data_IF_119746166621
#
_entry.id   IF_119746166621
#
_cell.length_a   1.000
_cell.length_b   1.000
_cell.length_c   1.000
_cell.angle_alpha   90.00
_cell.angle_beta   90.00
_cell.angle_gamma   90.00
#
_symmetry.space_group_name_H-M   'P 1'
#
loop_
_entity.id
_entity.type
_entity.pdbx_description
1 polymer ?
#
# COMPACT_ATOMS: atom_id res chain seq x y z
N UNK A 1 -18.86 -2.19 2.36
CA UNK A 1 -18.43 -2.30 3.84
C UNK A 1 -16.83 -1.47 3.85
N UNK A 2 -16.51 -0.63 4.89
CA UNK A 2 -15.39 -0.37 5.21
C UNK A 2 -14.60 -1.61 5.76
N UNK A 3 -13.39 -1.86 5.22
CA UNK A 3 -12.56 -2.75 5.45
C UNK A 3 -11.27 -2.57 6.56
N UNK A 4 -11.35 -1.26 6.71
CA UNK A 4 -10.33 -0.97 7.77
C UNK A 4 -10.91 -0.60 9.35
N UNK A 5 -11.37 -1.97 9.88
CA UNK A 5 -12.18 -1.95 10.89
C UNK A 5 -11.70 -3.10 11.78
N UNK A 6 -12.09 -2.53 12.95
CA UNK A 6 -12.35 -4.17 14.11
C UNK A 6 -12.17 -5.18 13.45
N UNK A 7 -11.91 -6.57 13.82
CA UNK A 7 -12.56 -7.90 13.60
C UNK A 7 -14.07 -8.09 13.96
N UNK A 8 -14.52 -8.69 12.98
CA UNK A 8 -16.19 -8.76 12.94
C UNK A 8 -16.63 -9.55 14.41
N UNK A 9 -15.64 -10.72 14.33
CA UNK A 9 -15.97 -11.38 15.52
C UNK A 9 -15.61 -11.12 16.76
N UNK A 10 -16.00 -10.45 18.00
CA UNK A 10 -15.58 -9.97 19.23
C UNK A 10 -14.47 -10.82 20.12
N UNK A 11 -14.37 -11.96 20.36
CA UNK A 11 -13.19 -12.62 20.01
C UNK A 11 -11.66 -12.44 19.77
N UNK A 12 -11.91 -12.29 18.28
CA UNK A 12 -11.22 -11.66 17.67
C UNK A 12 -10.36 -10.09 17.86
N UNK A 13 -11.46 -9.49 18.30
CA UNK A 13 -11.41 -8.08 18.76
C UNK A 13 -10.34 -8.10 20.07
N UNK A 14 -10.78 -8.64 21.06
CA UNK A 14 -10.20 -9.02 22.42
C UNK A 14 -8.90 -9.73 22.31
N UNK A 15 -8.78 -10.53 21.15
CA UNK A 15 -7.39 -11.17 21.26
C UNK A 15 -6.35 -10.23 20.75
N UNK A 16 -6.82 -9.22 19.96
CA UNK A 16 -5.91 -8.67 19.28
C UNK A 16 -5.45 -7.09 20.54
N UNK A 17 -6.49 -6.62 20.77
CA UNK A 17 -6.02 -5.61 22.05
C UNK A 17 -5.31 -6.19 23.42
N UNK A 18 -5.94 -7.43 23.56
CA UNK A 18 -4.61 -8.60 24.65
C UNK A 18 -3.68 -8.34 23.83
N UNK A 19 -3.33 -8.78 22.43
CA UNK A 19 -1.48 -8.82 22.17
C UNK A 19 -0.79 -7.14 22.02
N UNK A 20 -1.76 -6.70 21.72
CA UNK A 20 -1.34 -4.82 21.38
C UNK A 20 -0.98 -4.90 23.10
N UNK A 21 -1.94 -5.08 23.89
CA UNK A 21 -1.18 -4.62 25.45
C UNK A 21 -0.05 -5.51 26.03
N UNK A 22 -0.01 -6.45 25.66
CA UNK A 22 1.34 -7.28 26.02
C UNK A 22 2.46 -6.77 25.04
N UNK A 23 2.64 -6.53 23.59
CA UNK A 23 3.76 -5.96 23.21
C UNK A 23 3.84 -4.59 23.97
N UNK A 24 2.90 -3.51 24.32
CA UNK A 24 3.45 -2.29 24.99
C UNK A 24 4.21 -3.04 26.20
N UNK A 25 3.64 -3.42 26.78
CA UNK A 25 4.57 -3.40 28.61
C UNK A 25 5.67 -4.41 28.09
N UNK A 26 5.60 -5.21 27.19
CA UNK A 26 7.01 -5.82 26.91
C UNK A 26 8.15 -4.93 26.28
N UNK A 27 7.54 -3.93 25.69
CA UNK A 27 8.31 -3.19 24.84
C UNK A 27 8.57 -1.81 25.44
N UNK A 28 7.60 -1.95 27.09
CA UNK A 28 8.67 -0.88 27.95
C UNK A 28 7.62 0.72 27.47
N UNK A 29 6.11 0.71 26.49
CA UNK A 29 5.65 1.92 26.29
C UNK A 29 4.58 1.89 26.86
N UNK A 30 3.74 2.65 26.84
CA UNK A 30 2.16 2.88 27.24
C UNK A 30 1.08 3.36 26.09
N UNK A 31 0.49 3.04 24.97
CA UNK A 31 -0.34 3.18 24.03
C UNK A 31 -1.43 3.77 24.54
N UNK A 32 -1.79 4.87 23.80
CA UNK A 32 -3.18 5.94 23.90
C UNK A 32 -3.21 6.26 23.20
N UNK A 33 -4.36 7.24 22.66
CA UNK A 33 -5.34 7.50 21.81
C UNK A 33 -5.98 6.79 21.29
N UNK A 34 -6.47 7.07 19.96
CA UNK A 34 -7.80 5.94 19.08
C UNK A 34 -6.98 4.65 18.73
N UNK A 35 -7.61 3.86 18.52
CA UNK A 35 -6.96 2.44 17.98
C UNK A 35 -7.53 2.96 16.27
N UNK A 36 -6.38 2.53 15.79
CA UNK A 36 -6.35 2.07 14.56
C UNK A 36 -6.61 0.71 14.03
N UNK A 37 -7.18 0.31 13.17
CA UNK A 37 -7.63 -1.04 12.66
C UNK A 37 -7.12 -0.85 11.11
N UNK A 38 -6.12 -2.26 11.03
CA UNK A 38 -5.85 -2.38 9.47
C UNK A 38 -7.34 -3.34 8.66
N UNK A 39 -6.96 -3.46 7.59
CA UNK A 39 -7.30 -5.13 6.77
C UNK A 39 -8.07 -6.05 7.79
N UNK A 40 -9.43 -5.78 7.92
CA UNK A 40 -10.17 -6.69 8.39
C UNK A 40 -9.75 -6.81 9.87
N UNK A 41 -9.43 -6.23 10.60
CA UNK A 41 -8.87 -6.43 11.88
C UNK A 41 -7.42 -6.99 12.28
N UNK A 42 -6.91 -7.22 10.86
CA UNK A 42 -4.98 -8.00 11.15
C UNK A 42 -4.68 -7.34 11.25
N UNK A 43 -4.77 -6.25 11.70
CA UNK A 43 -3.44 -4.93 12.64
C UNK A 43 -4.45 -4.29 13.55
N UNK A 44 -3.29 -3.71 14.44
CA UNK A 44 -3.95 -2.91 15.43
C UNK A 44 -2.90 -2.03 15.84
N UNK A 45 -3.11 -0.62 15.41
CA UNK A 45 -2.06 0.15 15.67
C UNK A 45 -2.57 1.17 16.97
N UNK A 46 -1.65 1.87 17.64
CA UNK A 46 -1.44 3.12 18.67
C UNK A 46 -1.05 4.06 18.56
N UNK A 47 -0.76 4.86 19.18
CA UNK A 47 0.16 5.98 19.39
C UNK A 47 0.69 5.47 21.07
N UNK A 48 2.07 5.09 20.90
CA UNK A 48 2.64 4.72 22.04
C UNK A 48 3.78 5.66 22.51
N UNK A 49 3.30 6.71 23.38
CA UNK A 49 4.19 7.74 24.05
C UNK A 49 4.51 8.29 22.79
N UNK A 50 6.06 9.18 22.49
CA UNK A 50 6.54 9.18 21.51
C UNK A 50 6.32 8.46 20.09
N UNK A 51 5.85 7.21 19.96
CA UNK A 51 5.97 6.11 18.88
C UNK A 51 5.36 5.65 18.94
N UNK A 52 4.91 4.98 17.70
CA UNK A 52 3.76 4.20 17.08
C UNK A 52 3.99 2.66 16.88
N UNK A 53 3.38 2.52 17.39
CA UNK A 53 2.85 0.73 17.78
C UNK A 53 1.91 -0.16 17.08
N UNK A 54 2.23 -0.82 15.88
CA UNK A 54 1.08 -1.75 15.39
C UNK A 54 1.95 -3.70 15.78
N UNK A 55 0.72 -3.56 16.24
CA UNK A 55 0.95 -5.23 16.09
C UNK A 55 -0.16 -5.89 14.66
N UNK A 56 0.38 -6.97 14.65
CA UNK A 56 -0.01 -7.90 13.23
C UNK A 56 0.02 -8.82 13.81
N UNK A 57 -1.23 -9.55 13.21
CA UNK A 57 -1.73 -10.91 13.55
C UNK A 57 -1.81 -12.13 12.46
N UNK A 58 -1.28 -13.35 12.44
CA UNK A 58 -1.79 -14.16 11.38
C UNK A 58 -2.11 -15.73 12.56
N UNK A 59 -2.58 -16.74 11.81
CA UNK A 59 -2.82 -18.13 11.98
C UNK A 59 -1.26 -18.35 12.30
N UNK A 60 -0.70 -19.55 12.95
CA UNK A 60 0.39 -19.86 13.52
C UNK A 60 1.43 -20.79 12.05
N UNK A 61 0.35 -21.23 11.56
CA UNK A 61 0.91 -21.93 10.26
C UNK A 61 1.18 -20.78 8.92
N UNK A 62 0.49 -19.54 9.12
CA UNK A 62 0.71 -18.52 8.06
C UNK A 62 1.58 -17.05 8.52
N UNK A 63 2.43 -17.56 9.81
CA UNK A 63 3.46 -16.61 10.24
C UNK A 63 4.15 -15.97 9.03
N UNK A 64 4.98 -15.00 8.84
CA UNK A 64 5.89 -14.89 8.01
C UNK A 64 5.61 -14.57 6.76
N UNK A 65 6.64 -14.15 5.76
CA UNK A 65 6.65 -13.26 4.81
C UNK A 65 6.63 -12.06 4.18
N UNK A 66 6.40 -12.06 3.07
CA UNK A 66 6.21 -10.46 2.50
C UNK A 66 5.87 -9.58 3.67
N UNK A 67 4.76 -9.07 3.86
CA UNK A 67 4.13 -8.55 4.55
C UNK A 67 4.74 -8.40 6.16
N UNK A 68 4.82 -9.99 6.19
CA UNK A 68 5.68 -9.24 8.17
C UNK A 68 6.92 -8.76 8.46
N UNK A 69 7.64 -8.93 6.96
CA UNK A 69 9.32 -8.22 7.57
C UNK A 69 9.28 -6.83 6.95
N UNK A 70 8.65 -6.55 6.06
CA UNK A 70 8.82 -5.22 5.12
C UNK A 70 8.95 -4.20 5.63
N UNK A 71 8.43 -3.67 7.04
CA UNK A 71 8.97 -2.48 7.91
C UNK A 71 10.38 -2.88 8.05
N UNK A 72 10.32 -3.61 9.27
CA UNK A 72 11.71 -3.97 9.40
C UNK A 72 12.82 -4.36 8.32
N UNK A 73 12.81 -4.86 7.47
CA UNK A 73 14.00 -5.11 6.15
C UNK A 73 13.93 -3.15 5.13
N UNK A 74 12.73 -2.66 5.11
CA UNK A 74 12.64 -1.10 4.42
C UNK A 74 13.55 -0.49 5.64
N UNK A 75 13.75 -0.47 7.07
CA UNK A 75 14.34 0.11 7.84
C UNK A 75 16.24 0.06 7.50
N UNK A 76 16.02 -1.21 7.29
CA UNK A 76 17.38 -1.73 6.74
C UNK A 76 18.51 -1.20 5.88
N UNK A 77 17.49 -1.31 4.58
CA UNK A 77 17.89 -1.79 3.20
C UNK A 77 17.45 -0.41 2.54
N UNK A 78 16.26 0.23 3.04
CA UNK A 78 16.25 1.63 2.06
C UNK A 78 17.10 3.07 2.54
N UNK A 79 17.65 3.46 1.85
CA UNK A 79 17.91 5.04 2.11
C UNK A 79 17.58 5.40 3.03
N UNK A 80 17.95 6.29 4.02
CA UNK A 80 17.80 7.26 4.91
C UNK A 80 17.24 8.43 4.70
N UNK A 81 17.96 9.02 3.74
CA UNK A 81 17.14 10.12 2.55
C UNK A 81 15.92 9.44 2.06
N UNK A 82 15.35 8.66 2.41
CA UNK A 82 13.75 8.59 1.84
C UNK A 82 13.48 8.52 3.29
N UNK A 83 12.34 9.65 3.93
CA UNK A 83 11.72 9.76 4.98
C UNK A 83 10.58 9.03 4.82
N UNK A 84 10.93 8.16 6.30
CA UNK A 84 10.16 6.68 6.66
C UNK A 84 10.39 6.60 8.46
N UNK A 85 8.31 6.04 9.15
CA UNK A 85 9.08 6.12 10.60
C UNK A 85 10.38 4.71 10.36
N UNK A 86 10.85 5.54 11.71
CA UNK A 86 12.31 4.28 12.27
C UNK A 86 11.23 3.39 12.92
N UNK A 87 12.38 2.15 12.27
CA UNK A 87 12.03 1.26 13.26
C UNK A 87 12.90 1.14 14.52
N UNK A 88 12.15 1.02 15.96
CA UNK A 88 13.20 1.29 17.11
C UNK A 88 13.15 -0.06 17.73
N UNK A 89 11.95 -0.93 17.40
CA UNK A 89 11.92 -2.46 18.12
C UNK A 89 11.04 -3.51 17.31
N UNK A 90 11.22 -4.30 17.29
CA UNK A 90 10.52 -5.91 16.32
C UNK A 90 10.05 -6.78 17.81
N UNK A 91 9.26 -7.30 18.07
CA UNK A 91 8.97 -8.40 19.05
C UNK A 91 7.94 -9.46 18.30
N UNK A 92 7.95 -10.65 18.10
CA UNK A 92 7.77 -11.82 17.20
C UNK A 92 7.29 -12.91 19.03
N UNK A 93 5.83 -13.26 18.69
CA UNK A 93 5.49 -13.99 19.51
C UNK A 93 4.14 -15.01 19.01
N UNK A 94 3.97 -16.25 19.33
CA UNK A 94 2.99 -17.08 19.33
C UNK A 94 2.03 -17.46 20.40
N UNK A 95 0.68 -17.36 20.18
CA UNK A 95 -0.17 -17.32 21.42
C UNK A 95 -1.33 -18.06 20.88
N UNK A 96 -1.97 -19.08 21.26
CA UNK A 96 -3.23 -19.23 20.88
C UNK A 96 -3.64 -19.85 19.73
N UNK A 97 -2.60 -20.18 18.96
CA UNK A 97 -2.46 -20.43 17.87
C UNK A 97 -2.33 -19.67 16.76
N UNK A 98 -2.18 -18.27 17.08
CA UNK A 98 -1.97 -16.91 16.37
C UNK A 98 -0.35 -16.77 16.69
N UNK A 99 -0.02 -16.26 15.14
CA UNK A 99 1.56 -15.47 15.27
C UNK A 99 1.39 -13.93 15.34
N UNK A 100 2.19 -13.48 15.78
CA UNK A 100 1.41 -12.06 16.23
C UNK A 100 3.52 -11.61 15.97
N UNK A 101 3.19 -10.36 15.53
CA UNK A 101 4.72 -9.32 15.12
C UNK A 101 4.11 -7.65 15.70
N UNK A 102 4.73 -7.29 16.78
CA UNK A 102 4.54 -5.83 17.35
C UNK A 102 5.71 -5.14 16.55
N UNK A 103 5.51 -4.08 15.99
CA UNK A 103 6.80 -2.95 15.18
C UNK A 103 6.47 -2.05 16.07
N UNK A 104 7.61 -1.67 17.00
CA UNK A 104 7.52 -0.06 17.84
C UNK A 104 8.50 1.02 16.58
N UNK A 105 7.81 2.14 15.78
CA UNK A 105 8.07 2.88 15.32
C UNK A 105 8.52 4.41 15.51
N UNK A 106 8.67 4.98 14.97
CA UNK A 106 8.84 6.64 15.23
C UNK A 106 7.37 6.77 14.96
N UNK A 107 6.99 7.91 15.82
CA UNK A 107 5.54 8.76 15.62
C UNK A 107 5.40 9.66 14.37
N UNK A 108 4.82 9.69 13.16
CA UNK A 108 5.32 10.83 12.56
C UNK A 108 3.93 12.07 12.85
N UNK A 109 4.39 13.09 13.72
CA UNK A 109 2.88 13.98 13.88
C UNK A 109 2.26 14.58 12.85
N UNK A 110 3.02 14.97 11.87
CA UNK A 110 2.32 15.60 10.21
C UNK A 110 1.27 14.32 9.87
N UNK A 111 -0.03 14.85 9.70
CA UNK A 111 -0.58 14.59 8.99
C UNK A 111 -0.42 14.08 7.20
N UNK A 112 -1.76 12.65 7.36
CA UNK A 112 -1.40 11.80 6.06
C UNK A 112 -2.39 13.22 4.75
N UNK A 113 -2.14 13.16 3.86
CA UNK A 113 -3.00 13.75 2.69
C UNK A 113 -3.95 13.65 2.87
N UNK A 114 -4.70 12.45 2.71
CA UNK A 114 -6.12 12.17 3.32
C UNK A 114 -6.56 11.17 4.89
N UNK A 115 -7.38 11.69 5.25
CA UNK A 115 -7.37 10.25 6.47
C UNK A 115 -8.05 9.12 6.33
N UNK A 116 -7.97 7.97 6.52
CA UNK A 116 -8.77 7.07 6.59
C UNK A 116 -9.10 6.29 5.13
N UNK A 117 -8.62 6.81 3.77
CA UNK A 117 -8.92 6.43 2.20
C UNK A 117 -7.93 7.01 1.91
N UNK A 118 -7.65 6.13 0.42
CA UNK A 118 -6.28 6.20 -0.17
C UNK A 118 -6.61 7.32 -1.30
N UNK A 119 -8.11 7.27 -1.16
CA UNK A 119 -8.69 8.50 -2.85
C UNK A 119 -8.57 9.77 -2.35
N UNK A 120 -8.27 10.28 -3.00
CA UNK A 120 -8.44 11.69 -3.18
C UNK A 120 -9.04 12.20 -3.71
N UNK A 121 -10.25 12.87 -2.69
CA UNK A 121 -11.83 13.18 -3.59
C UNK A 121 -12.03 14.64 -3.87
N UNK A 122 -11.12 15.36 -3.61
CA UNK A 122 -11.09 16.80 -4.58
C UNK A 122 -9.35 17.17 -4.44
N UNK A 123 -9.89 18.53 -5.33
CA UNK A 123 -8.36 19.27 -5.60
C UNK A 123 -7.62 19.72 -4.03
N UNK A 124 -6.51 19.74 -4.47
CA UNK A 124 -5.54 20.26 -3.59
C UNK A 124 -4.51 20.65 -3.90
N UNK A 125 -4.03 21.44 -3.27
CA UNK A 125 -2.28 22.28 -3.77
C UNK A 125 -1.25 21.81 -2.86
N UNK A 126 -0.65 21.14 -3.34
CA UNK A 126 0.84 20.97 -2.30
C UNK A 126 1.91 21.50 -3.35
N UNK A 127 2.98 21.91 -2.12
CA UNK A 127 3.99 22.93 -2.45
C UNK A 127 5.19 22.59 -4.01
N UNK A 128 5.42 22.87 -4.66
CA UNK A 128 6.75 22.18 -5.64
C UNK A 128 8.17 21.71 -4.86
N UNK A 129 7.97 22.20 -3.75
CA UNK A 129 9.06 21.64 -3.31
C UNK A 129 8.68 19.75 -2.35
N UNK A 130 7.61 20.17 -2.20
CA UNK A 130 7.14 18.54 -1.89
C UNK A 130 6.48 17.27 -2.68
N UNK A 131 6.44 17.63 -4.23
CA UNK A 131 6.40 16.94 -5.41
C UNK A 131 7.72 16.66 -5.73
N UNK A 132 8.97 17.64 -5.41
CA UNK A 132 10.51 17.27 -6.20
C UNK A 132 11.09 16.48 -4.93
N UNK A 133 10.73 16.06 -3.29
CA UNK A 133 11.06 15.15 -2.36
C UNK A 133 10.29 14.26 -2.83
N UNK A 134 9.24 13.74 -3.34
CA UNK A 134 8.31 12.32 -3.93
C UNK A 134 8.66 12.03 -4.79
N UNK A 135 9.30 12.64 -6.36
CA UNK A 135 10.17 12.33 -6.79
C UNK A 135 11.25 11.88 -6.76
N UNK A 136 12.00 12.38 -6.04
CA UNK A 136 13.57 12.19 -5.50
C UNK A 136 13.83 10.73 -4.40
N UNK A 137 12.66 10.43 -3.53
CA UNK A 137 12.23 9.49 -2.79
C UNK A 137 11.98 8.46 -3.35
N UNK A 138 11.16 8.37 -4.61
CA UNK A 138 10.48 7.29 -5.26
C UNK A 138 11.71 7.24 -6.69
N UNK A 139 12.62 7.68 -6.95
CA UNK A 139 14.32 7.77 -7.65
C UNK A 139 14.97 6.65 -6.85
N UNK A 140 14.84 7.56 -5.58
CA UNK A 140 15.53 6.90 -4.74
C UNK A 140 15.54 5.27 -4.46
N UNK A 141 14.51 4.62 -4.66
CA UNK A 141 13.90 4.09 -3.99
C UNK A 141 14.50 2.86 -4.99
N UNK A 142 13.64 3.28 -6.58
CA UNK A 142 13.58 2.76 -7.35
C UNK A 142 15.35 1.96 -7.73
N UNK A 143 16.21 2.26 -6.88
CA UNK A 143 17.61 1.43 -7.28
C UNK A 143 17.98 1.04 -6.01
N UNK A 144 17.17 0.70 -5.10
CA UNK A 144 17.60 0.00 -3.98
C UNK A 144 17.57 -1.61 -4.33
N UNK A 145 18.69 -2.58 -4.55
CA UNK A 145 18.54 -3.95 -4.72
C UNK A 145 17.71 -4.71 -3.70
N UNK A 146 16.78 -5.37 -4.50
CA UNK A 146 16.16 -6.24 -3.37
C UNK A 146 15.46 -7.72 -4.53
N UNK A 147 15.30 -8.75 -4.01
CA UNK A 147 14.87 -10.17 -4.26
C UNK A 147 13.06 -10.17 -3.63
N UNK A 148 13.21 -8.92 -3.07
CA UNK A 148 11.25 -9.06 -2.52
C UNK A 148 10.70 -8.38 -3.50
N UNK A 149 9.96 -9.52 -3.95
CA UNK A 149 8.44 -9.51 -5.32
C UNK A 149 7.39 -8.94 -4.47
N UNK A 150 6.95 -7.27 -4.36
CA UNK A 150 5.69 -7.06 -4.65
C UNK A 150 5.09 -7.12 -5.55
N UNK A 151 4.93 -7.13 -6.78
CA UNK A 151 4.22 -7.55 -7.88
C UNK A 151 5.04 -8.66 -8.42
N UNK A 152 4.19 -9.72 -9.17
CA UNK A 152 4.48 -11.17 -9.56
C UNK A 152 4.09 -10.82 -11.15
N UNK A 153 5.08 -11.25 -12.36
CA UNK A 153 4.34 -11.81 -13.68
C UNK A 153 3.03 -13.16 -13.33
N UNK A 154 3.21 -13.95 -12.20
CA UNK A 154 2.06 -14.82 -12.70
C UNK A 154 0.75 -14.27 -12.87
N UNK A 155 0.60 -12.97 -11.61
CA UNK A 155 -0.33 -12.00 -11.49
C UNK A 155 -1.05 -11.78 -12.67
N UNK A 156 -0.35 -11.14 -13.60
CA UNK A 156 0.04 -10.71 -14.86
C UNK A 156 -1.07 -11.64 -15.73
N UNK A 157 -0.45 -12.91 -15.94
CA UNK A 157 -0.88 -13.85 -16.38
C UNK A 157 -1.80 -14.27 -16.54
N UNK A 158 -2.68 -14.28 -15.25
CA UNK A 158 -3.59 -14.44 -14.98
C UNK A 158 -4.86 -13.82 -14.91
N UNK A 159 -4.56 -12.24 -14.86
CA UNK A 159 -5.58 -11.34 -14.21
C UNK A 159 -6.04 -10.30 -15.70
N UNK A 160 -5.10 -10.06 -16.59
CA UNK A 160 -4.92 -9.10 -17.62
C UNK A 160 -5.86 -8.98 -18.24
N UNK A 161 -6.49 -10.42 -18.73
CA UNK A 161 -7.64 -10.55 -19.56
C UNK A 161 -8.51 -10.16 -18.95
N UNK A 162 -8.82 -10.56 -17.73
CA UNK A 162 -10.01 -10.93 -16.60
C UNK A 162 -9.98 -9.58 -16.41
N UNK A 163 -9.54 -8.51 -16.01
CA UNK A 163 -9.74 -7.20 -15.54
C UNK A 163 -9.49 -6.04 -16.54
N UNK A 164 -8.77 -6.54 -17.35
CA UNK A 164 -8.05 -5.13 -18.51
C UNK A 164 -8.96 -5.67 -19.76
N UNK A 165 -9.15 -6.82 -20.34
CA UNK A 165 -9.86 -7.25 -21.52
C UNK A 165 -8.99 -7.32 -22.70
N UNK A 166 -7.40 -7.73 -22.22
CA UNK A 166 -6.39 -7.43 -22.69
C UNK A 166 -5.47 -8.79 -22.86
N UNK A 167 -4.55 -9.16 -23.69
CA UNK A 167 -3.77 -10.30 -23.70
C UNK A 167 -2.90 -9.95 -22.16
N UNK A 168 -2.19 -11.77 -21.66
CA UNK A 168 -0.86 -10.99 -20.50
C UNK A 168 0.11 -9.81 -21.36
N UNK A 169 0.52 -9.06 -20.70
CA UNK A 169 1.52 -8.11 -21.25
C UNK A 169 3.06 -8.54 -20.11
N UNK A 170 4.05 -9.25 -21.13
CA UNK A 170 5.48 -9.52 -20.62
C UNK A 170 6.44 -8.35 -19.72
N UNK A 171 6.20 -8.33 -18.32
CA UNK A 171 6.95 -6.87 -17.99
C UNK A 171 8.51 -7.43 -18.32
N UNK A 172 9.39 -6.12 -18.59
CA UNK A 172 10.63 -6.30 -19.00
C UNK A 172 11.36 -4.98 -18.13
N UNK A 173 10.61 -4.61 -17.40
CA UNK A 173 11.88 -3.82 -16.78
C UNK A 173 11.13 -3.79 -15.63
N UNK A 174 11.70 -4.03 -14.75
CA UNK A 174 11.60 -4.19 -12.82
C UNK A 174 11.91 -3.08 -12.21
N UNK A 175 11.59 -2.68 -11.31
CA UNK A 175 12.20 -1.25 -10.45
C UNK A 175 11.74 -2.01 -8.70
N UNK A 176 12.46 -1.36 -7.66
CA UNK A 176 12.17 -1.36 -6.41
C UNK A 176 11.52 -0.35 -6.19
N UNK A 177 10.03 -0.43 -5.85
CA UNK A 177 8.60 0.59 -4.89
C UNK A 177 8.14 0.07 -3.76
N UNK A 178 7.56 1.46 -3.86
CA UNK A 178 6.57 0.89 -2.26
C UNK A 178 5.47 0.16 -1.91
N UNK A 179 5.10 0.06 -3.54
CA UNK A 179 3.98 -0.76 -3.66
C UNK A 179 2.42 -0.79 -3.40
N UNK A 180 2.44 0.92 -2.47
CA UNK A 180 1.34 0.82 -2.15
C UNK A 180 1.52 2.61 -1.61
N UNK A 181 1.73 3.26 -2.71
CA UNK A 181 1.72 4.41 -2.79
C UNK A 181 0.69 5.66 -2.76
N UNK A 182 -0.04 6.33 -2.38
CA UNK A 182 -1.43 6.33 -1.95
C UNK A 182 -1.39 7.66 -0.82
N UNK A 183 -2.50 8.45 -1.18
CA UNK A 183 -2.33 9.87 -0.19
C UNK A 183 -2.92 9.70 0.94
N UNK A 184 -2.99 8.57 1.73
CA UNK A 184 -2.89 7.70 2.97
C UNK A 184 -2.03 7.44 3.74
N UNK A 185 -0.90 6.96 2.87
CA UNK A 185 0.57 7.02 3.00
C UNK A 185 1.47 8.08 3.04
N UNK A 186 1.27 9.11 2.36
CA UNK A 186 2.02 10.50 2.36
C UNK A 186 1.58 11.42 3.22
N UNK A 187 2.56 12.11 4.05
CA UNK A 187 1.97 13.01 4.39
C UNK A 187 2.26 14.48 3.94
N UNK A 188 1.73 15.60 4.75
CA UNK A 188 1.86 17.12 4.21
C UNK A 188 2.21 17.67 5.53
N UNK A 189 2.25 19.10 5.57
CA UNK A 189 3.56 19.66 4.60
C UNK A 189 4.81 19.24 4.53
N UNK A 190 5.24 18.63 5.29
CA UNK A 190 6.32 17.52 5.05
C UNK A 190 6.40 16.25 4.86
N UNK A 191 6.85 15.90 3.53
CA UNK A 191 6.65 14.36 2.73
C UNK A 191 7.37 13.55 3.89
N UNK A 192 6.70 12.21 4.19
CA UNK A 192 7.07 10.88 4.69
C UNK A 192 6.39 10.29 4.46
N UNK A 193 6.83 9.17 3.49
CA UNK A 193 6.09 8.11 3.04
C UNK A 193 5.76 6.63 4.19
N UNK A 194 4.59 6.03 4.83
CA UNK A 194 4.11 5.37 5.45
C UNK A 194 4.01 3.96 5.29
N UNK A 195 3.67 3.38 5.96
CA UNK A 195 3.26 1.67 5.51
C UNK A 195 4.21 0.99 4.94
N UNK A 196 5.31 0.49 5.10
CA UNK A 196 6.54 0.07 4.24
C UNK A 196 6.10 -1.72 4.13
N UNK A 197 5.23 -1.92 4.67
CA UNK A 197 4.84 -3.41 4.90
C UNK A 197 5.28 -4.37 3.09
N UNK A 198 4.56 -3.37 2.25
CA UNK A 198 4.49 -4.32 1.07
C UNK A 198 5.62 -4.14 0.39
N UNK A 199 6.75 -3.35 0.24
CA UNK A 199 7.48 -2.77 -0.85
C UNK A 199 8.48 -3.74 -1.37
N UNK A 200 9.04 -3.47 -2.35
CA UNK A 200 9.68 -4.95 -3.13
C UNK A 200 9.48 -4.43 -4.18
N UNK A 201 10.38 -4.93 -5.69
CA UNK A 201 9.88 -5.37 -6.70
C UNK A 201 8.94 -5.53 -7.82
N UNK A 202 8.59 -4.54 -8.13
CA UNK A 202 7.25 -4.07 -9.48
C UNK A 202 7.46 -3.69 -10.74
N UNK A 203 6.84 -3.59 -11.53
CA UNK A 203 6.67 -2.49 -13.03
C UNK A 203 7.00 -1.43 -12.89
N UNK A 204 8.10 -0.85 -13.49
CA UNK A 204 8.59 0.40 -13.57
C UNK A 204 7.27 1.32 -13.80
N UNK A 205 6.77 2.09 -13.55
CA UNK A 205 5.40 2.92 -13.51
C UNK A 205 4.31 2.64 -12.38
N UNK A 206 4.29 1.51 -11.82
CA UNK A 206 3.36 0.47 -11.14
C UNK A 206 3.04 1.84 -10.13
N UNK A 207 4.00 2.35 -9.32
CA UNK A 207 3.27 3.06 -8.00
C UNK A 207 3.17 4.40 -8.17
N UNK A 208 3.36 5.01 -9.34
CA UNK A 208 2.95 5.92 -10.06
C UNK A 208 1.18 5.56 -10.36
N UNK A 209 1.44 4.83 -10.99
CA UNK A 209 0.16 4.18 -10.91
C UNK A 209 -1.31 3.79 -10.45
N UNK A 210 -0.62 3.44 -8.89
CA UNK A 210 -1.23 3.76 -7.91
C UNK A 210 -1.16 5.21 -7.43
N UNK A 211 -0.88 5.76 -7.24
CA UNK A 211 -0.92 7.43 -6.53
C UNK A 211 -1.72 8.38 -8.14
N UNK A 212 -1.94 8.02 -9.89
CA UNK A 212 -2.51 8.26 -10.22
C UNK A 212 -4.30 7.65 -10.17
N UNK A 213 -4.24 6.52 -10.49
CA UNK A 213 -5.72 6.05 -9.98
C UNK A 213 -7.00 6.28 -8.65
N UNK A 214 -5.95 6.53 -7.92
CA UNK A 214 -6.50 7.11 -6.64
C UNK A 214 -6.54 8.63 -6.89
N UNK A 215 -5.67 9.22 -7.56
CA UNK A 215 -6.53 10.65 -7.69
C UNK A 215 -7.26 10.90 -8.59
N UNK A 216 -7.66 10.44 -9.58
CA UNK A 216 -8.81 10.41 -10.72
C UNK A 216 -10.08 11.22 -10.72
N UNK A 217 -10.88 11.26 -9.24
CA UNK A 217 -11.75 11.70 -8.39
C UNK A 217 -11.16 13.09 -8.41
N UNK A 218 -9.59 13.98 -8.47
CA UNK A 218 -9.14 14.90 -8.79
C UNK A 218 -8.58 15.67 -9.91
N UNK A 219 -9.45 15.96 -10.86
CA UNK A 219 -8.47 15.96 -12.32
C UNK A 219 -7.48 16.88 -12.08
N UNK A 220 -7.22 18.30 -11.39
CA UNK A 220 -6.03 18.72 -11.11
C UNK A 220 -4.98 18.11 -10.65
N UNK A 221 -5.09 17.70 -9.43
CA UNK A 221 -3.96 16.52 -9.20
C UNK A 221 -3.50 15.48 -9.89
N UNK A 222 -4.46 14.91 -10.66
CA UNK A 222 -4.36 14.12 -11.64
C UNK A 222 -3.26 14.12 -12.63
N UNK A 223 -3.37 15.41 -13.05
CA UNK A 223 -2.98 16.04 -14.36
C UNK A 223 -1.75 16.59 -13.93
N UNK A 224 -1.33 17.03 -12.65
CA UNK A 224 -0.03 16.97 -11.99
C UNK A 224 0.68 16.23 -11.46
N UNK A 225 0.56 15.15 -11.34
CA UNK A 225 1.03 13.71 -11.42
C UNK A 225 1.78 13.60 -12.96
N UNK A 226 0.89 13.09 -13.61
CA UNK A 226 1.02 13.02 -14.75
C UNK A 226 1.98 13.63 -16.01
N UNK A 227 2.14 15.05 -14.85
CA UNK A 227 3.40 16.19 -15.67
C UNK A 227 4.45 15.79 -14.69
N UNK A 228 4.02 15.59 -13.80
CA UNK A 228 5.92 15.62 -12.67
C UNK A 228 6.17 14.08 -13.02
N UNK A 229 5.89 13.47 -13.13
CA UNK A 229 6.08 12.29 -13.81
C UNK A 229 6.13 11.51 -14.95
N UNK A 230 5.88 12.65 -16.35
CA UNK A 230 5.92 12.40 -17.30
C UNK A 230 7.09 11.57 -18.26
N UNK A 231 8.31 11.38 -17.49
CA UNK A 231 9.80 10.82 -17.43
C UNK A 231 9.39 9.36 -18.00
N UNK A 232 8.69 8.91 -16.66
CA UNK A 232 8.37 7.64 -16.68
C UNK A 232 6.74 6.89 -17.33
N UNK A 233 5.86 7.75 -16.84
CA UNK A 233 4.14 7.25 -17.16
C UNK A 233 4.24 7.51 -18.81
N UNK A 234 4.94 8.01 -19.56
CA UNK A 234 5.14 8.62 -20.78
C UNK A 234 5.83 7.17 -21.75
N UNK A 235 6.59 6.42 -21.34
CA UNK A 235 7.51 5.21 -21.69
C UNK A 235 6.33 4.29 -21.75
N UNK A 236 6.98 3.07 -22.95
CA UNK A 236 6.26 1.91 -22.67
C UNK A 236 6.39 1.22 -21.61
N UNK A 237 6.89 0.70 -20.99
CA UNK A 237 7.26 0.25 -19.82
C UNK A 237 6.50 0.67 -18.74
N UNK A 238 6.71 2.13 -18.83
CA UNK A 238 5.84 2.56 -17.42
C UNK A 238 4.17 2.70 -17.98
N UNK A 239 4.05 3.03 -18.93
CA UNK A 239 2.04 2.27 -19.49
C UNK A 239 1.98 0.98 -18.86
N UNK A 240 2.70 0.13 -19.15
CA UNK A 240 2.87 -1.51 -18.54
C UNK A 240 2.81 -1.55 -17.06
N UNK A 241 3.77 -0.83 -16.42
CA UNK A 241 3.47 -0.68 -14.98
C UNK A 241 2.20 -0.05 -14.30
N UNK A 242 1.32 1.29 -15.25
CA UNK A 242 0.47 2.06 -14.97
C UNK A 242 -0.75 0.69 -15.17
N UNK A 243 -0.79 0.04 -15.88
CA UNK A 243 -1.44 -1.26 -16.63
C UNK A 243 -1.61 -2.04 -15.32
N UNK A 244 -1.10 -2.33 -14.92
CA UNK A 244 -0.83 -3.38 -13.74
C UNK A 244 -1.36 -3.12 -12.10
N UNK A 245 -1.08 -1.79 -12.36
CA UNK A 245 -1.64 -1.11 -11.04
C UNK A 245 -3.22 -0.89 -11.27
N UNK A 246 -3.43 -0.57 -12.37
CA UNK A 246 -5.32 -0.32 -12.84
C UNK A 246 -5.71 -1.70 -12.70
N UNK A 247 -5.15 -2.76 -13.30
CA UNK A 247 -5.39 -4.02 -12.91
C UNK A 247 -5.79 -4.60 -11.38
N UNK A 248 -4.58 -4.58 -10.90
CA UNK A 248 -4.93 -4.53 -9.55
C UNK A 248 -6.01 -3.73 -8.64
N UNK A 249 -6.56 -2.29 -8.58
CA UNK A 249 -7.20 -1.63 -8.35
C UNK A 249 -9.01 -2.29 -8.97
N UNK A 250 -9.49 -2.60 -10.02
CA UNK A 250 -10.02 -3.07 -10.51
C UNK A 250 -10.24 -4.43 -9.90
N UNK A 251 -9.43 -5.14 -9.83
CA UNK A 251 -9.67 -6.25 -8.43
C UNK A 251 -10.20 -6.27 -7.44
N UNK A 252 -9.65 -5.09 -6.60
CA UNK A 252 -9.58 -4.54 -5.21
C UNK A 252 -11.42 -4.17 -5.68
N UNK A 253 -11.55 -3.48 -6.35
CA UNK A 253 -13.03 -3.12 -6.89
C UNK A 253 -14.02 -3.35 -6.67
N UNK A 254 -13.75 -5.49 -7.64
CA UNK A 254 -14.54 -6.27 -7.91
C UNK A 254 -15.13 -6.82 -6.48
N UNK A 255 -13.85 -6.94 -5.36
CA UNK A 255 -13.73 -7.21 -4.08
C UNK A 255 -14.86 -6.44 -3.22
N UNK A 256 -15.37 -4.91 -3.77
CA UNK A 256 -16.07 -4.09 -2.81
C UNK A 256 -15.07 -2.85 -1.97
N UNK A 257 -14.08 -2.99 -2.59
CA UNK A 257 -12.76 -1.88 -2.00
C UNK A 257 -12.77 -0.79 -2.78
N UNK A 258 -13.87 0.47 -2.86
CA UNK A 258 -13.41 1.76 -3.64
C UNK A 258 -14.29 1.06 -4.52
N UNK A 259 -15.55 0.62 -4.70
CA UNK A 259 -16.14 0.66 -5.97
C UNK A 259 -16.51 1.80 -6.62
N UNK A 260 -16.42 2.66 -6.14
CA UNK A 260 -16.59 4.28 -7.24
C UNK A 260 -15.43 4.54 -8.17
N UNK A 261 -14.28 3.80 -7.81
CA UNK A 261 -13.40 3.93 -8.32
C UNK A 261 -13.46 3.23 -9.87
N UNK A 262 -13.99 1.79 -9.79
CA UNK A 262 -13.50 1.32 -11.22
C UNK A 262 -14.44 1.70 -12.01
N UNK A 263 -15.43 2.71 -12.41
CA UNK A 263 -15.33 3.67 -13.60
C UNK A 263 -14.39 4.23 -14.14
N UNK A 264 -13.75 5.36 -13.27
CA UNK A 264 -12.44 6.35 -13.75
C UNK A 264 -11.40 5.32 -13.90
N UNK A 265 -11.01 4.21 -13.25
CA UNK A 265 -10.27 3.18 -13.93
C UNK A 265 -10.57 2.89 -15.00
N UNK A 266 -11.58 2.24 -15.32
CA UNK A 266 -12.15 1.44 -16.71
C UNK A 266 -11.59 2.57 -17.56
N UNK A 267 -12.24 3.69 -17.41
CA UNK A 267 -12.20 5.04 -18.32
C UNK A 267 -10.11 4.99 -18.95
N UNK A 268 -9.34 5.25 -17.56
CA UNK A 268 -8.42 5.45 -18.14
C UNK A 268 -7.48 3.76 -18.54
N UNK A 269 -7.81 2.74 -17.87
CA UNK A 269 -7.31 1.49 -18.75
C UNK A 269 -7.45 1.41 -20.22
N UNK A 270 -8.71 1.71 -20.58
CA UNK A 270 -9.12 1.90 -21.80
C UNK A 270 -8.61 3.06 -22.66
N UNK A 271 -7.75 4.52 -22.41
CA UNK A 271 -7.18 5.08 -22.81
C UNK A 271 -5.87 4.91 -23.35
N UNK A 272 -5.70 3.92 -22.77
CA UNK A 272 -4.41 3.33 -22.61
C UNK A 272 -3.85 2.35 -22.95
N UNK A 273 -4.83 1.44 -23.60
CA UNK A 273 -4.88 -0.15 -23.98
C UNK A 273 -6.17 0.31 -25.66
N UNK A 274 -6.79 1.10 -25.77
CA UNK A 274 -8.44 1.30 -26.63
C UNK A 274 -9.15 -0.13 -26.74
N UNK A 275 -9.11 -0.76 -25.68
CA UNK A 275 -10.25 -1.90 -25.40
C UNK A 275 -10.81 -1.81 -23.96
N UNK A 276 -12.14 -2.14 -24.36
CA UNK A 276 -12.85 -1.41 -23.23
C UNK A 276 -12.82 -2.64 -22.14
N UNK A 277 -12.80 -2.24 -20.94
CA UNK A 277 -12.63 -2.35 -19.39
C UNK A 277 -13.94 -4.33 -19.65
N UNK A 278 -13.48 -5.12 -19.12
CA UNK A 278 -14.93 -6.01 -18.95
C UNK A 278 -15.52 -5.53 -17.75
N UNK A 279 -17.17 -5.13 -18.28
CA UNK A 279 -18.57 -4.94 -17.40
C UNK A 279 -18.79 -6.34 -16.59
N UNK A 280 -18.43 -6.23 -15.21
CA UNK A 280 -18.15 -7.26 -14.16
C UNK A 280 -16.93 -8.39 -14.70
N UNK A 281 -15.73 -8.38 -14.24
CA UNK A 281 -15.01 -9.64 -14.15
C UNK A 281 -15.68 -10.28 -12.80
N UNK A 282 -16.91 -11.86 -13.10
CA UNK A 282 -16.93 -12.32 -12.27
C UNK A 282 -16.27 -12.84 -10.88
N UNK A 283 -16.44 -12.49 -9.87
CA UNK A 283 -15.72 -12.50 -8.37
C UNK A 283 -15.69 -14.27 -8.05
N UNK A 284 -14.98 -14.89 -9.03
CA UNK A 284 -14.68 -16.14 -9.12
C UNK A 284 -14.23 -16.61 -7.90
N UNK A 285 -14.52 -17.79 -7.95
CA UNK A 285 -14.05 -18.32 -5.69
C UNK A 285 -12.36 -18.73 -5.92
N UNK A 286 -12.25 -18.13 -4.69
CA UNK A 286 -11.22 -18.79 -3.58
C UNK A 286 -10.07 -18.74 -4.32
N UNK A 287 -9.09 -18.62 -3.77
CA UNK A 287 -7.29 -18.93 -3.20
C UNK A 287 -6.50 -17.97 -4.55
N UNK A 288 -6.95 -16.81 -3.93
CA UNK A 288 -5.28 -15.92 -3.79
C UNK A 288 -5.59 -15.23 -2.80
N UNK A 289 -4.32 -15.63 -1.75
CA UNK A 289 -3.95 -14.89 -0.29
C UNK A 289 -3.69 -13.71 -0.81
N UNK A 290 -4.29 -12.02 -0.63
CA UNK A 290 -4.40 -10.80 -0.62
C UNK A 290 -2.56 -10.71 -0.77
N UNK A 291 -1.57 -10.52 -1.49
CA UNK A 291 -0.53 -9.82 -1.34
C UNK A 291 0.09 -9.48 -0.02
#
# INVERSE_FOLDING_TARGET
MAVFTAPEEHADEVRMRRAHALAARTLGTVARGTEVWGWKGRTLSRQADDRWLRVVSAPEDKQGGRLWEGTALADTLVPRTVLRPRVHDVLDWTADGHAYRAELTEYIPAPTVTSGTPVLDRDLVLPDAWWTELKAALGILARVPTEREAVRQSWIDRNFERFLGIPPIRVTAWTTGHADVHWANLTSPVLTILDWEGWGRLPVGYDLGILHAYSLPAPAVATRIRAEFAAVLNTPDGRIGELVALGQLLQACARGIHPGLAPLIADRAEDLTGVPVPARPDPSPRQDPVP
#
